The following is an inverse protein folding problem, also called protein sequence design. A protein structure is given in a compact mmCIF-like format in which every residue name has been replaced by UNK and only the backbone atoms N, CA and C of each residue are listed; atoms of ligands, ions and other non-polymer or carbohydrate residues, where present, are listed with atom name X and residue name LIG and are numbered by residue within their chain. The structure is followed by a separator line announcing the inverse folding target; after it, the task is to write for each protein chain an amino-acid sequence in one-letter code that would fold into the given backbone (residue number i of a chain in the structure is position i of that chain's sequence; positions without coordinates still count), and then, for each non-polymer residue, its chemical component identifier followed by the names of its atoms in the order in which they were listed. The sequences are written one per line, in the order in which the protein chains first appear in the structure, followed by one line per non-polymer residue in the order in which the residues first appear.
data_IF_427180729296
#
_entry.id   IF_427180729296
#
_cell.length_a   1.000
_cell.length_b   1.000
_cell.length_c   1.000
_cell.angle_alpha   90.00
_cell.angle_beta   90.00
_cell.angle_gamma   90.00
#
_symmetry.space_group_name_H-M   'P 1'
#
loop_
_entity.id
_entity.type
_entity.pdbx_description
1 polymer ?
#
# COMPACT_ATOMS: atom_id res chain seq x y z
N UNK A 1 12.03 29.88 -22.11
CA UNK A 1 10.79 30.51 -22.40
C UNK A 1 9.55 29.45 -21.44
N UNK A 2 8.89 29.61 -20.61
CA UNK A 2 7.75 28.68 -20.34
C UNK A 2 6.58 28.86 -21.12
N UNK A 3 5.97 27.84 -21.02
CA UNK A 3 4.60 27.82 -21.98
C UNK A 3 3.43 27.48 -21.20
N UNK A 4 2.13 28.14 -21.34
CA UNK A 4 1.32 27.99 -19.94
C UNK A 4 -0.07 27.86 -20.71
N UNK A 5 -0.83 26.69 -20.65
CA UNK A 5 -2.20 26.43 -21.12
C UNK A 5 -3.11 26.15 -20.34
N UNK A 6 -4.03 24.93 -20.87
CA UNK A 6 -5.51 24.45 -20.12
C UNK A 6 -5.30 23.51 -20.79
N UNK A 7 -5.65 22.36 -20.29
CA UNK A 7 -5.80 20.82 -20.73
C UNK A 7 -7.30 20.68 -21.81
N UNK A 8 -7.81 21.37 -21.33
CA UNK A 8 -9.18 21.47 -22.46
C UNK A 8 -8.66 22.15 -23.95
N UNK A 9 -7.77 22.93 -23.97
CA UNK A 9 -6.71 23.29 -25.33
C UNK A 9 -5.95 22.67 -25.91
N UNK A 10 -5.30 22.41 -25.20
CA UNK A 10 -4.16 21.08 -25.38
C UNK A 10 -3.99 19.97 -24.85
N UNK A 11 -4.02 19.29 -25.49
CA UNK A 11 -4.74 17.67 -24.34
C UNK A 11 -3.41 17.33 -24.03
N UNK A 12 -3.15 16.81 -22.79
CA UNK A 12 -1.67 16.21 -22.25
C UNK A 12 -1.18 15.38 -23.17
N UNK A 13 -1.46 14.77 -24.24
CA UNK A 13 -1.29 13.41 -25.24
C UNK A 13 -0.63 14.70 -26.38
N UNK A 14 -0.93 15.68 -26.84
CA UNK A 14 -0.58 16.28 -27.69
C UNK A 14 0.99 17.07 -26.95
N UNK A 15 0.34 17.89 -25.71
CA UNK A 15 1.72 18.43 -24.96
C UNK A 15 2.67 17.40 -24.75
N UNK A 16 2.80 16.32 -24.53
CA UNK A 16 3.84 15.39 -24.06
C UNK A 16 4.70 14.92 -25.51
N UNK A 17 3.71 14.99 -26.70
CA UNK A 17 4.36 14.75 -28.09
C UNK A 17 5.11 15.43 -28.35
N UNK A 18 4.70 17.00 -28.30
CA UNK A 18 5.54 18.64 -28.18
C UNK A 18 7.14 18.19 -27.48
N UNK A 19 6.77 18.31 -26.27
CA UNK A 19 7.89 18.42 -25.73
C UNK A 19 8.85 17.29 -25.88
N UNK A 20 8.37 15.59 -26.17
CA UNK A 20 9.21 14.63 -26.47
C UNK A 20 9.97 15.06 -27.93
N UNK A 21 9.21 15.22 -29.35
CA UNK A 21 10.22 15.75 -30.25
C UNK A 21 10.68 16.84 -30.61
N UNK A 22 10.67 18.04 -29.66
CA UNK A 22 11.29 18.89 -29.48
C UNK A 22 12.52 19.16 -28.45
N UNK A 23 12.92 17.43 -28.16
CA UNK A 23 13.82 17.41 -27.19
C UNK A 23 14.22 18.24 -25.96
N UNK A 24 12.77 18.37 -25.29
CA UNK A 24 12.96 19.33 -24.09
C UNK A 24 13.26 18.95 -22.77
N UNK A 25 13.99 19.49 -22.44
CA UNK A 25 14.28 18.94 -21.08
C UNK A 25 13.85 20.80 -19.85
N UNK A 26 13.53 20.18 -18.74
CA UNK A 26 12.68 20.81 -17.94
C UNK A 26 11.54 20.13 -17.31
N UNK A 27 10.58 21.46 -16.61
CA UNK A 27 9.38 20.51 -15.79
C UNK A 27 8.49 21.20 -16.40
N UNK A 28 7.42 20.18 -16.27
CA UNK A 28 5.92 20.29 -16.95
C UNK A 28 4.91 20.04 -15.39
N UNK A 29 4.75 21.53 -15.33
CA UNK A 29 3.49 21.53 -13.68
C UNK A 29 2.23 21.15 -14.67
N UNK A 30 1.54 20.76 -13.62
CA UNK A 30 0.13 20.36 -13.93
C UNK A 30 -1.01 20.86 -13.22
N UNK A 31 -2.14 21.67 -12.79
CA UNK A 31 -2.83 21.75 -11.81
C UNK A 31 -4.21 21.68 -12.08
N UNK A 32 -4.58 20.65 -11.35
CA UNK A 32 -6.31 19.98 -11.57
C UNK A 32 -6.74 19.47 -10.15
N UNK A 33 -7.72 19.21 -10.15
CA UNK A 33 -8.70 18.65 -8.98
C UNK A 33 -8.29 19.11 -7.71
N UNK A 34 -7.66 20.09 -7.25
CA UNK A 34 -6.66 20.38 -6.05
C UNK A 34 -5.39 19.37 -5.71
N UNK A 35 -4.87 18.87 -6.94
CA UNK A 35 -3.42 18.12 -6.99
C UNK A 35 -2.82 19.25 -8.36
N UNK A 36 -1.50 19.47 -7.83
CA UNK A 36 0.00 19.45 -8.69
C UNK A 36 0.42 17.90 -8.79
N UNK A 37 0.49 18.46 -9.99
CA UNK A 37 2.01 17.36 -10.53
C UNK A 37 2.69 17.67 -11.16
N UNK A 38 3.42 17.46 -10.85
CA UNK A 38 4.99 17.66 -11.84
C UNK A 38 5.82 16.52 -12.74
N UNK A 39 6.14 16.60 -14.16
CA UNK A 39 6.91 15.87 -14.86
C UNK A 39 7.71 16.35 -15.42
N UNK A 40 8.94 15.43 -14.89
CA UNK A 40 10.05 16.06 -15.27
C UNK A 40 10.41 15.44 -17.12
N UNK A 41 11.24 16.45 -17.59
CA UNK A 41 11.47 15.73 -19.08
C UNK A 41 12.97 16.34 -18.75
N UNK A 42 14.09 15.14 -19.68
CA UNK A 42 14.99 15.73 -20.00
C UNK A 42 15.10 14.71 -21.28
N UNK A 43 15.86 15.82 -22.55
CA UNK A 43 16.25 15.35 -23.86
C UNK A 43 14.76 14.56 -24.16
N UNK A 44 13.62 15.29 -24.19
CA UNK A 44 12.40 14.78 -24.75
C UNK A 44 11.90 13.66 -23.86
N UNK A 45 12.62 12.87 -23.13
CA UNK A 45 12.33 11.91 -22.52
C UNK A 45 11.77 11.81 -20.92
N UNK A 46 10.93 11.72 -20.66
CA UNK A 46 10.36 11.07 -19.06
C UNK A 46 11.41 11.01 -18.02
N UNK A 47 11.88 11.94 -17.48
CA UNK A 47 12.79 11.38 -16.34
C UNK A 47 12.12 11.11 -15.09
N UNK A 48 11.33 11.53 -14.47
CA UNK A 48 10.43 11.40 -13.49
C UNK A 48 9.68 12.06 -13.10
N UNK A 49 8.63 11.76 -11.84
CA UNK A 49 7.41 12.34 -11.44
C UNK A 49 7.26 12.69 -10.00
N UNK A 50 6.57 13.37 -10.01
CA UNK A 50 5.93 14.10 -8.38
C UNK A 50 4.75 14.67 -8.22
N UNK A 51 4.25 14.33 -7.01
CA UNK A 51 2.78 14.73 -6.99
C UNK A 51 2.62 15.41 -5.01
N UNK A 52 1.46 16.24 -5.35
CA UNK A 52 1.28 16.83 -4.25
C UNK A 52 -0.05 15.81 -3.23
N UNK A 53 -0.08 14.77 -4.28
CA UNK A 53 -1.20 14.03 -3.35
C UNK A 53 -0.49 13.25 -2.77
N UNK A 54 -0.73 12.44 -0.95
CA UNK A 54 0.49 12.43 -0.61
C UNK A 54 -0.53 10.86 -0.74
N UNK A 55 -1.13 10.08 -0.77
CA UNK A 55 -1.20 8.85 -1.50
C UNK A 55 -0.51 8.51 -2.63
N UNK A 56 0.35 9.13 -3.27
CA UNK A 56 1.28 9.09 -4.26
C UNK A 56 2.55 9.06 -4.33
N UNK A 57 3.15 9.76 -2.79
CA UNK A 57 4.24 9.50 -2.17
C UNK A 57 4.61 7.91 -2.60
N UNK A 58 6.10 7.65 -2.62
CA UNK A 58 6.84 6.77 -2.91
C UNK A 58 6.96 5.80 -1.61
N UNK A 59 6.84 5.67 -0.43
CA UNK A 59 6.57 4.99 1.07
C UNK A 59 4.91 4.68 0.85
N UNK A 60 3.92 5.55 0.80
CA UNK A 60 2.72 4.87 0.59
C UNK A 60 2.03 3.92 -0.63
N UNK A 61 2.80 4.46 -1.47
CA UNK A 61 2.75 2.98 -2.68
C UNK A 61 3.12 2.17 -2.23
N UNK A 62 4.42 2.15 -1.61
CA UNK A 62 5.43 0.71 -1.43
C UNK A 62 4.83 -0.19 -0.88
N UNK A 63 4.34 0.05 0.52
CA UNK A 63 3.19 -0.17 1.42
C UNK A 63 2.16 -0.83 1.08
N UNK A 64 1.20 0.10 0.28
CA UNK A 64 -0.51 -0.25 -0.45
C UNK A 64 0.13 -1.08 -1.51
N UNK A 65 1.28 -1.36 -2.26
CA UNK A 65 1.53 -2.92 -2.66
C UNK A 65 2.15 -3.70 -2.38
N UNK A 66 2.37 -3.58 -0.84
CA UNK A 66 2.52 -4.76 -0.32
C UNK A 66 4.28 -5.59 -0.24
N UNK A 67 4.87 -4.04 -0.59
CA UNK A 67 6.32 -4.29 -1.30
C UNK A 67 7.27 -4.01 0.24
N UNK A 68 6.75 -3.04 1.34
CA UNK A 68 7.22 -2.99 2.30
C UNK A 68 6.34 -2.87 3.73
N UNK A 69 6.63 -2.92 5.15
CA UNK A 69 5.20 -2.80 6.06
C UNK A 69 5.49 -1.09 6.67
N UNK A 70 4.33 -0.73 7.41
CA UNK A 70 4.23 0.23 7.38
C UNK A 70 5.62 0.88 8.58
N UNK A 71 6.03 -0.26 9.27
CA UNK A 71 6.87 -0.11 10.17
C UNK A 71 8.71 0.06 9.38
N UNK A 72 8.78 -0.50 8.82
CA UNK A 72 10.21 -0.53 7.46
C UNK A 72 9.55 1.16 7.23
N UNK A 73 8.58 1.63 6.46
CA UNK A 73 8.42 3.13 6.62
C UNK A 73 8.61 4.07 7.18
N UNK A 74 8.14 3.72 8.07
CA UNK A 74 8.35 4.31 9.43
C UNK A 74 9.81 4.69 9.69
N UNK A 75 10.79 3.82 10.03
CA UNK A 75 11.92 3.34 10.50
C UNK A 75 12.82 4.12 9.36
N UNK A 76 12.18 3.84 8.09
CA UNK A 76 13.02 4.56 6.22
C UNK A 76 12.84 6.25 6.99
N UNK A 77 11.45 6.72 7.21
CA UNK A 77 11.91 8.12 7.64
C UNK A 77 12.27 8.78 8.82
N UNK A 78 12.55 8.13 9.65
CA UNK A 78 12.80 8.78 10.56
C UNK A 78 14.43 8.70 10.30
N UNK A 79 14.94 7.66 9.28
CA UNK A 79 16.39 7.99 9.04
C UNK A 79 16.54 9.27 8.43
N UNK A 80 15.53 9.32 7.19
CA UNK A 80 15.53 10.03 6.36
C UNK A 80 15.65 11.58 6.73
N UNK A 81 14.64 11.74 7.87
CA UNK A 81 14.26 13.44 8.20
C UNK A 81 16.16 13.41 9.08
N UNK A 82 16.75 12.63 9.74
CA UNK A 82 17.98 12.81 10.30
C UNK A 82 19.38 12.41 9.16
N UNK A 83 18.96 12.12 8.29
CA UNK A 83 20.61 11.87 7.27
C UNK A 83 20.21 12.88 5.59
N UNK A 84 19.03 13.13 5.93
CA UNK A 84 18.74 13.88 4.21
C UNK A 84 18.97 12.77 3.15
N UNK A 85 19.26 11.69 3.24
CA UNK A 85 19.14 10.39 2.35
C UNK A 85 17.97 10.32 1.86
N UNK A 86 18.00 10.06 0.56
CA UNK A 86 16.54 9.50 -0.38
C UNK A 86 15.72 8.37 0.40
N UNK A 87 14.84 8.34 0.66
CA UNK A 87 13.88 7.63 1.81
C UNK A 87 14.21 5.68 0.14
N UNK A 88 13.75 5.85 -0.97
CA UNK A 88 14.21 5.24 -1.70
C UNK A 88 15.38 4.14 -1.41
N UNK A 89 16.46 4.88 -1.48
CA UNK A 89 17.90 4.27 -0.55
C UNK A 89 18.10 3.85 0.28
N UNK A 90 17.08 4.51 1.62
CA UNK A 90 17.49 4.12 2.91
C UNK A 90 16.75 3.05 2.68
N UNK A 91 15.35 2.14 2.41
CA UNK A 91 14.91 1.52 2.17
C UNK A 91 15.46 0.38 1.40
N UNK A 92 16.45 0.39 0.34
CA UNK A 92 17.52 -0.67 0.06
C UNK A 92 18.65 -0.86 0.58
N UNK A 93 18.97 -0.02 1.16
CA UNK A 93 20.26 -0.14 2.48
C UNK A 93 19.89 -0.92 3.58
N UNK A 94 18.56 -0.72 3.87
CA UNK A 94 18.02 -1.35 5.35
C UNK A 94 16.98 -2.98 5.11
N UNK A 95 17.79 -3.18 3.63
CA UNK A 95 17.26 -4.31 2.56
C UNK A 95 15.92 -4.84 2.78
N UNK A 96 14.79 -3.78 3.00
CA UNK A 96 13.55 -3.49 2.94
C UNK A 96 13.03 -3.82 1.67
N UNK A 97 14.00 -3.48 0.80
CA UNK A 97 13.67 -3.87 -0.91
C UNK A 97 14.92 -3.35 -1.55
N UNK A 98 14.65 -4.54 -2.75
CA UNK A 98 16.18 -4.88 -3.58
C UNK A 98 16.22 -3.51 -4.83
N UNK A 99 16.88 -3.33 -4.83
CA UNK A 99 17.28 -1.99 -5.74
C UNK A 99 16.48 -2.12 -7.59
N UNK A 100 16.73 -3.46 -8.04
CA UNK A 100 15.85 -3.65 -8.95
C UNK A 100 14.40 -3.82 -9.12
N UNK A 101 13.78 -4.19 -8.02
CA UNK A 101 12.51 -3.92 -7.60
C UNK A 101 12.25 -2.11 -7.62
N UNK A 102 12.79 -1.78 -6.39
CA UNK A 102 12.37 -0.63 -6.36
C UNK A 102 12.29 0.37 -7.29
N UNK A 103 13.63 0.00 -8.36
CA UNK A 103 12.88 0.79 -9.81
C UNK A 103 12.00 0.69 -10.66
N UNK A 104 12.18 -0.36 -10.68
CA UNK A 104 10.56 -1.05 -11.40
C UNK A 104 9.20 -0.78 -10.89
N UNK A 105 9.13 -0.33 -9.64
CA UNK A 105 8.02 0.21 -8.94
C UNK A 105 7.91 1.02 -8.98
N UNK A 106 9.39 1.95 -8.89
CA UNK A 106 9.28 3.80 -9.38
C UNK A 106 8.94 3.97 -10.42
N UNK A 107 8.76 3.08 -11.74
CA UNK A 107 8.29 3.55 -13.01
C UNK A 107 7.31 3.08 -13.01
N UNK A 108 6.35 2.46 -12.26
CA UNK A 108 5.10 1.67 -12.78
C UNK A 108 4.62 2.98 -11.67
N UNK A 109 5.21 3.72 -10.42
CA UNK A 109 4.61 4.61 -9.61
C UNK A 109 4.30 6.01 -10.66
N UNK A 110 5.57 6.59 -11.84
CA UNK A 110 5.38 7.49 -12.27
C UNK A 110 4.45 7.15 -13.54
N UNK A 111 4.56 5.93 -14.45
CA UNK A 111 3.47 5.58 -15.07
C UNK A 111 1.76 6.21 -14.89
N UNK A 112 1.57 5.12 -13.88
CA UNK A 112 0.15 5.32 -12.89
C UNK A 112 -0.10 6.81 -12.62
N UNK A 113 0.84 7.44 -11.83
CA UNK A 113 0.59 9.18 -11.76
C UNK A 113 0.28 9.79 -13.04
N UNK A 114 1.05 9.70 -13.90
CA UNK A 114 0.92 10.20 -15.51
C UNK A 114 -0.52 10.14 -16.50
N UNK A 115 -0.81 8.10 -15.88
CA UNK A 115 -2.56 7.88 -16.37
C UNK A 115 -3.23 8.78 -15.65
N UNK A 116 -3.21 8.96 -14.49
CA UNK A 116 -4.10 9.82 -13.61
C UNK A 116 -4.60 11.34 -14.60
N UNK A 117 -3.85 11.87 -14.77
CA UNK A 117 -3.34 13.19 -15.87
C UNK A 117 -4.40 12.77 -17.19
N UNK A 118 -4.51 12.26 -17.52
CA UNK A 118 -5.39 11.67 -18.86
C UNK A 118 -6.54 11.73 -18.65
N UNK A 119 -6.67 11.11 -17.62
CA UNK A 119 -8.33 11.24 -16.73
C UNK A 119 -8.96 12.75 -16.68
N UNK A 120 -8.40 13.37 -16.50
CA UNK A 120 -8.66 15.12 -16.36
C UNK A 120 -9.11 15.56 -17.49
N UNK A 121 -10.65 16.10 -17.30
CA UNK A 121 -11.21 17.03 -17.87
C UNK A 121 -10.69 18.23 -17.96
N UNK A 122 -9.83 19.00 -16.89
CA UNK A 122 -9.91 20.17 -16.36
C UNK A 122 -8.68 20.16 -15.77
N UNK A 123 -7.92 21.26 -16.27
CA UNK A 123 -6.57 21.42 -15.64
C UNK A 123 -5.86 22.41 -16.51
N UNK A 124 -5.13 23.62 -15.77
CA UNK A 124 -3.78 24.43 -16.34
C UNK A 124 -2.26 23.57 -16.10
N UNK A 125 -1.95 23.60 -17.06
CA UNK A 125 -0.21 23.31 -17.56
C UNK A 125 0.76 24.83 -17.65
N UNK A 126 1.85 24.35 -16.85
CA UNK A 126 3.06 25.24 -16.93
C UNK A 126 4.29 24.64 -17.17
N UNK A 127 4.71 24.77 -18.65
CA UNK A 127 6.17 24.29 -18.96
C UNK A 127 7.37 24.75 -19.00
N UNK A 128 8.12 24.99 -17.66
CA UNK A 128 9.09 25.71 -17.36
C UNK A 128 10.64 25.29 -17.69
N UNK A 129 11.17 25.46 -18.91
CA UNK A 129 11.91 24.80 -19.78
C UNK A 129 13.50 25.27 -19.03
N UNK A 130 14.48 24.20 -19.08
CA UNK A 130 15.76 23.78 -18.26
C UNK A 130 15.45 24.06 -16.64
N UNK A 131 14.13 23.78 -16.18
CA UNK A 131 14.52 23.58 -14.60
C UNK A 131 14.22 22.09 -14.34
N UNK A 132 15.01 21.45 -13.72
CA UNK A 132 15.05 20.10 -12.64
C UNK A 132 15.06 20.33 -11.84
N UNK A 133 14.51 19.30 -10.93
CA UNK A 133 14.47 19.49 -9.38
C UNK A 133 16.15 19.51 -9.06
N UNK A 134 16.29 20.54 -7.59
CA UNK A 134 17.72 20.47 -7.07
C UNK A 134 18.08 19.21 -6.72
N UNK A 135 17.06 18.32 -6.06
CA UNK A 135 17.69 16.57 -5.51
C UNK A 135 17.57 15.85 -7.21
N UNK A 136 19.12 15.38 -6.72
CA UNK A 136 19.24 14.09 -7.50
C UNK A 136 18.34 12.83 -7.84
N UNK A 137 18.01 13.38 -8.75
CA UNK A 137 16.85 12.47 -9.20
C UNK A 137 17.60 11.03 -9.75
N UNK A 138 16.33 9.91 -9.75
CA UNK A 138 17.02 8.63 -10.69
C UNK A 138 16.08 8.45 -11.82
N UNK A 139 17.49 8.84 -12.44
CA UNK A 139 16.22 9.00 -14.24
C UNK A 139 15.71 7.32 -14.76
N UNK A 140 14.47 7.54 -14.51
CA UNK A 140 13.19 6.59 -15.04
C UNK A 140 13.48 6.26 -16.82
N UNK A 141 13.57 6.89 -17.25
CA UNK A 141 13.82 7.67 -18.92
C UNK A 141 12.85 6.64 -19.23
N UNK A 142 11.05 7.00 -19.13
CA UNK A 142 10.36 6.66 -19.64
C UNK A 142 9.92 6.90 -21.02
N UNK A 143 9.41 5.63 -22.17
CA UNK A 143 9.35 6.44 -23.18
C UNK A 143 7.68 7.21 -23.69
N UNK A 144 7.92 7.75 -23.93
CA UNK A 144 6.68 9.10 -24.45
C UNK A 144 5.92 8.20 -25.10
N UNK A 145 6.41 7.69 -26.22
CA UNK A 145 4.87 7.02 -27.12
C UNK A 145 4.44 6.39 -26.15
N UNK A 146 5.06 5.24 -25.73
CA UNK A 146 4.35 4.20 -24.97
C UNK A 146 3.20 4.96 -24.11
N UNK A 147 3.82 6.03 -22.91
CA UNK A 147 2.72 6.78 -22.20
C UNK A 147 1.77 7.02 -22.78
N UNK A 148 2.01 7.97 -24.12
CA UNK A 148 0.87 8.37 -24.97
C UNK A 148 -0.34 7.64 -25.16
N UNK A 149 0.18 6.42 -25.63
CA UNK A 149 -0.56 5.68 -26.60
C UNK A 149 -1.60 4.21 -25.43
N UNK A 150 -0.83 4.15 -24.11
CA UNK A 150 -1.63 3.84 -23.06
C UNK A 150 -2.73 4.53 -22.45
N UNK A 151 -2.20 6.24 -21.89
CA UNK A 151 -2.72 7.10 -21.26
C UNK A 151 -4.05 7.65 -22.53
N UNK A 152 -3.82 7.55 -23.69
CA UNK A 152 -5.33 7.70 -24.93
C UNK A 152 -5.98 6.27 -24.50
N UNK A 153 -5.47 5.12 -24.61
CA UNK A 153 -6.91 3.91 -24.61
C UNK A 153 -6.69 3.94 -23.19
N UNK A 154 -6.69 4.10 -22.13
CA UNK A 154 -7.26 4.33 -20.90
C UNK A 154 -8.09 5.38 -20.43
N UNK A 155 -8.11 6.41 -21.45
CA UNK A 155 -9.02 7.75 -21.79
C UNK A 155 -10.21 7.26 -22.20
N UNK A 156 -10.00 6.15 -23.35
CA UNK A 156 -11.18 5.91 -23.91
C UNK A 156 -11.89 4.76 -23.40
N UNK A 157 -11.26 3.98 -22.81
CA UNK A 157 -12.00 2.87 -21.49
C UNK A 157 -12.41 3.51 -20.45
N UNK A 158 -12.15 4.88 -20.30
CA UNK A 158 -12.60 5.72 -19.09
C UNK A 158 -14.13 6.50 -19.37
N UNK A 159 -13.91 6.55 -20.94
CA UNK A 159 -15.32 7.38 -21.16
C UNK A 159 -16.35 6.16 -21.28
N UNK A 160 -16.08 4.89 -21.95
CA UNK A 160 -17.10 3.47 -21.29
C UNK A 160 -17.25 3.42 -19.92
N UNK A 161 -16.48 3.43 -19.34
CA UNK A 161 -17.20 2.82 -18.17
C UNK A 161 -17.88 4.21 -17.45
N UNK A 162 -17.37 5.67 -17.79
CA UNK A 162 -18.28 6.39 -17.14
C UNK A 162 -20.27 6.56 -17.54
N UNK A 163 -19.95 5.83 -18.91
CA UNK A 163 -21.88 5.79 -19.16
C UNK A 163 -22.09 4.86 -18.40
N UNK A 164 -21.28 4.14 -17.52
CA UNK A 164 -22.28 3.19 -16.63
C UNK A 164 -22.02 3.20 -15.46
N UNK A 165 -20.73 3.71 -15.02
CA UNK A 165 -20.34 4.25 -13.68
C UNK A 165 -20.14 5.86 -13.57
N UNK A 166 -21.44 6.88 -13.37
CA UNK A 166 -21.50 8.55 -13.74
C UNK A 166 -20.24 8.68 -12.73
N UNK A 167 -19.88 8.63 -11.64
CA UNK A 167 -18.97 9.07 -10.76
C UNK A 167 -18.65 8.02 -9.70
N UNK A 168 -17.34 8.50 -9.13
CA UNK A 168 -17.01 7.23 -7.94
C UNK A 168 -17.52 7.07 -6.87
N UNK A 169 -18.49 8.14 -6.33
CA UNK A 169 -19.88 8.40 -4.98
C UNK A 169 -19.88 7.22 -5.36
N UNK A 170 -20.72 6.43 -6.43
CA UNK A 170 -21.71 5.50 -6.47
C UNK A 170 -21.26 4.14 -5.57
N UNK A 171 -22.34 3.12 -5.35
CA UNK A 171 -22.51 2.17 -4.41
C UNK A 171 -22.55 1.12 -5.60
N UNK A 172 -21.60 0.46 -5.78
CA UNK A 172 -21.62 -0.99 -6.19
C UNK A 172 -22.52 -2.00 -5.47
N UNK A 173 -23.38 -3.12 -5.68
CA UNK A 173 -23.82 -3.89 -5.02
C UNK A 173 -23.79 -5.51 -5.88
N UNK A 174 -23.23 -6.64 -5.63
CA UNK A 174 -22.88 -8.02 -6.41
C UNK A 174 -24.68 -8.70 -6.33
N UNK A 175 -25.03 -8.34 -6.75
CA UNK A 175 -26.71 -9.17 -6.71
C UNK A 175 -26.99 -10.75 -8.02
N UNK A 176 -25.51 -11.18 -8.78
CA UNK A 176 -25.48 -12.77 -8.92
C UNK A 176 -23.55 -12.76 -8.86
N UNK A 177 -23.98 -14.35 -8.60
CA UNK A 177 -22.64 -14.93 -8.24
C UNK A 177 -21.43 -14.49 -9.24
N UNK A 178 -20.00 -13.96 -9.09
CA UNK A 178 -19.13 -13.22 -9.97
C UNK A 178 -18.30 -14.99 -10.20
N UNK A 179 -17.88 -15.21 -11.17
CA UNK A 179 -17.16 -16.32 -12.12
C UNK A 179 -15.62 -16.33 -11.17
N UNK A 180 -15.34 -16.34 -10.15
CA UNK A 180 -13.78 -15.86 -9.30
C UNK A 180 -12.75 -16.33 -10.38
N UNK A 181 -12.98 -17.17 -10.81
CA UNK A 181 -11.53 -18.02 -11.82
C UNK A 181 -11.31 -16.54 -12.75
N UNK A 182 -12.25 -16.11 -13.38
CA UNK A 182 -12.41 -15.21 -14.42
C UNK A 182 -11.45 -13.88 -14.04
N UNK A 183 -11.41 -13.74 -12.65
CA UNK A 183 -10.99 -12.78 -12.32
C UNK A 183 -9.21 -12.48 -12.34
N UNK A 184 -8.94 -11.49 -12.45
CA UNK A 184 -7.68 -11.58 -12.29
C UNK A 184 -7.13 -11.00 -10.51
N UNK A 185 -6.14 -11.84 -10.29
CA UNK A 185 -5.35 -11.28 -9.03
C UNK A 185 -6.14 -10.40 -8.26
N UNK A 186 -5.62 -8.63 -9.15
CA UNK A 186 -6.24 -7.49 -8.38
C UNK A 186 -7.74 -7.32 -8.25
N UNK A 187 -8.46 -8.03 -9.14
CA UNK A 187 -9.88 -7.78 -8.98
C UNK A 187 -10.53 -8.73 -7.98
N UNK A 188 -9.85 -9.88 -7.77
CA UNK A 188 -9.79 -11.20 -6.31
C UNK A 188 -9.81 -10.40 -5.19
N UNK A 189 -8.79 -9.41 -4.74
CA UNK A 189 -9.09 -8.10 -3.65
C UNK A 189 -9.68 -7.36 -3.60
N UNK A 190 -10.45 -6.83 -4.71
CA UNK A 190 -11.37 -5.73 -5.18
C UNK A 190 -12.74 -6.85 -4.33
N UNK A 191 -12.96 -7.82 -5.09
CA UNK A 191 -14.55 -8.12 -5.15
C UNK A 191 -15.04 -8.28 -3.24
N UNK A 192 -14.48 -9.07 -2.04
CA UNK A 192 -14.66 -8.24 -1.06
C UNK A 192 -15.15 -7.52 -0.41
N UNK A 193 -15.09 -6.24 -1.06
CA UNK A 193 -15.03 -4.97 -0.91
C UNK A 193 -16.73 -4.60 -1.30
N UNK A 194 -17.30 -5.03 -2.14
CA UNK A 194 -18.08 -4.51 -2.58
C UNK A 194 -19.58 -5.13 -2.34
N UNK A 195 -19.87 -4.71 -1.43
CA UNK A 195 -20.95 -4.88 -0.10
C UNK A 195 -22.08 -4.30 0.25
N UNK A 196 -22.35 -3.74 -1.50
CA UNK A 196 -23.05 -2.43 -1.13
C UNK A 196 -23.63 -1.50 -0.55
N UNK A 197 -22.63 -0.92 0.39
CA UNK A 197 -22.21 0.14 1.50
C UNK A 197 -21.64 0.88 0.94
N UNK A 198 -20.31 0.45 0.35
CA UNK A 198 -19.36 1.50 -0.09
C UNK A 198 -19.22 1.88 -1.62
N UNK A 199 -18.95 3.41 -1.72
CA UNK A 199 -18.51 3.85 -3.00
C UNK A 199 -17.33 2.92 -3.09
N UNK A 200 -17.40 3.58 -4.75
CA UNK A 200 -16.11 3.56 -5.34
C UNK A 200 -14.97 3.80 -5.12
N UNK A 201 -14.95 5.02 -4.43
CA UNK A 201 -13.98 5.90 -4.11
C UNK A 201 -13.32 5.19 -2.79
N UNK A 202 -14.24 4.45 -1.55
CA UNK A 202 -14.27 4.21 -0.60
C UNK A 202 -13.29 2.99 -0.48
N UNK A 203 -14.22 1.76 -1.90
CA UNK A 203 -13.02 0.95 -2.08
C UNK A 203 -11.74 1.12 -2.63
N UNK A 204 -11.50 1.83 -3.24
CA UNK A 204 -10.39 2.11 -4.25
C UNK A 204 -8.96 2.77 -2.91
N UNK A 205 -9.92 3.25 -1.99
CA UNK A 205 -8.65 3.66 -0.71
C UNK A 205 -8.59 2.71 0.08
N UNK A 206 -9.29 1.71 0.15
CA UNK A 206 -8.84 0.56 1.48
C UNK A 206 -8.96 -1.13 0.38
N UNK A 207 -8.67 -0.71 -0.77
CA UNK A 207 -7.75 -1.93 -1.38
C UNK A 207 -6.58 -1.36 -1.67
N UNK A 208 -6.52 -0.25 -1.53
CA UNK A 208 -4.94 0.87 -2.67
C UNK A 208 -4.73 0.52 -3.79
N UNK A 209 -6.30 1.00 -4.67
CA UNK A 209 -6.26 0.05 -6.11
C UNK A 209 -6.87 1.68 -6.32
N UNK A 210 -6.23 2.45 -8.10
CA UNK A 210 -6.72 2.91 -8.79
C UNK A 210 -8.25 3.31 -8.31
N UNK A 211 -9.08 4.36 -8.73
CA UNK A 211 -10.12 4.68 -8.84
C UNK A 211 -10.58 3.51 -10.52
N UNK A 212 -10.15 3.78 -11.52
CA UNK A 212 -9.90 3.51 -12.45
C UNK A 212 -10.08 1.79 -12.36
N UNK A 213 -9.43 1.32 -11.85
CA UNK A 213 -9.25 -0.51 -11.95
C UNK A 213 -10.52 -0.75 -10.76
N UNK A 214 -11.47 -0.10 -9.92
CA UNK A 214 -12.21 -0.32 -9.22
C UNK A 214 -13.71 0.42 -10.18
N UNK A 215 -13.99 1.13 -10.92
CA UNK A 215 -14.80 1.26 -11.40
C UNK A 215 -14.99 0.65 -12.97
N UNK A 216 -13.78 0.24 -13.59
CA UNK A 216 -13.67 -0.53 -14.52
C UNK A 216 -13.74 -2.18 -14.05
N UNK A 217 -13.87 -2.28 -13.05
CA UNK A 217 -14.65 -3.84 -12.65
C UNK A 217 -16.34 -4.12 -12.02
N UNK A 218 -16.28 -2.70 -11.85
CA UNK A 218 -17.75 -2.16 -11.15
C UNK A 218 -18.94 -2.07 -12.44
N UNK A 219 -18.16 -1.33 -13.37
CA UNK A 219 -18.69 -1.49 -14.99
C UNK A 219 -18.72 -2.50 -16.01
N UNK A 220 -18.30 -3.41 -15.81
CA UNK A 220 -18.33 -4.89 -16.59
C UNK A 220 -19.30 -5.70 -15.69
N UNK A 221 -19.39 -5.74 -14.28
CA UNK A 221 -19.91 -6.10 -13.18
C UNK A 221 -21.55 -5.51 -13.87
N UNK A 222 -22.02 -4.24 -14.13
CA UNK A 222 -23.22 -3.47 -14.66
C UNK A 222 -23.63 -4.02 -16.11
N UNK A 223 -22.23 -4.01 -16.82
CA UNK A 223 -22.41 -4.51 -18.29
C UNK A 223 -23.17 -6.21 -17.90
N UNK A 224 -22.49 -6.99 -17.49
CA UNK A 224 -22.69 -8.55 -17.29
C UNK A 224 -24.20 -8.90 -16.44
N UNK A 225 -24.60 -7.80 -16.05
CA UNK A 225 -25.85 -7.80 -14.97
C UNK A 225 -25.48 -8.44 -13.65
N UNK A 226 -24.26 -8.69 -13.14
CA UNK A 226 -23.83 -9.54 -11.95
C UNK A 226 -23.66 -8.00 -11.22
N UNK A 227 -23.59 -6.93 -11.26
CA UNK A 227 -22.98 -5.84 -10.05
C UNK A 227 -24.69 -5.06 -10.32
N UNK A 228 -25.12 -4.58 -9.36
CA UNK A 228 -25.61 -3.12 -9.88
C UNK A 228 -25.38 -1.60 -9.16
N UNK A 229 -25.56 -0.42 -9.40
CA UNK A 229 -25.41 0.19 -8.77
C UNK A 229 -26.37 0.91 -7.96
N UNK A 230 -26.55 1.04 -6.45
CA UNK A 230 -26.97 2.19 -5.71
C UNK A 230 -26.81 3.49 -5.95
N UNK A 231 -28.21 4.38 -6.53
CA UNK A 231 -28.12 5.42 -6.23
C UNK A 231 -27.74 5.84 -4.76
N UNK A 232 -26.33 6.81 -5.38
CA UNK A 232 -26.29 7.56 -3.48
C UNK A 232 -27.20 7.76 -2.64
N UNK A 233 -27.57 6.93 -2.17
CA UNK A 233 -28.67 7.75 -0.72
C UNK A 233 -27.34 7.73 -0.04
N UNK A 234 -27.15 9.21 -0.04
CA UNK A 234 -26.59 10.51 1.10
C UNK A 234 -25.96 9.19 1.79
N UNK A 235 -24.94 8.77 2.17
CA UNK A 235 -24.70 7.72 3.24
C UNK A 235 -25.81 8.40 4.20
N UNK A 236 -26.24 7.58 5.41
CA UNK A 236 -27.00 8.14 6.33
C UNK A 236 -26.39 9.11 7.03
N UNK A 237 -26.47 10.35 7.44
CA UNK A 237 -25.63 10.90 7.63
C UNK A 237 -24.57 10.77 8.86
N UNK A 238 -23.66 10.79 8.27
CA UNK A 238 -22.81 9.67 8.89
C UNK A 238 -22.51 9.74 9.69
N UNK A 239 -23.06 9.25 11.49
CA UNK A 239 -24.12 9.38 12.10
C UNK A 239 -23.20 10.32 13.52
N UNK A 240 -23.51 11.89 13.35
CA UNK A 240 -22.96 12.71 13.75
C UNK A 240 -21.97 12.96 14.52
N UNK A 241 -20.58 12.70 13.46
CA UNK A 241 -19.13 12.35 14.42
C UNK A 241 -20.11 11.70 16.07
N UNK A 242 -19.51 10.11 15.60
CA UNK A 242 -20.17 9.68 16.54
C UNK A 242 -18.99 10.07 17.91
N UNK A 243 -19.24 10.24 18.65
CA UNK A 243 -17.94 10.51 20.08
C UNK A 243 -17.40 9.69 20.07
N UNK A 244 -15.87 10.48 19.51
CA UNK A 244 -14.72 9.22 19.51
C UNK A 244 -14.83 7.95 19.89
N UNK A 245 -15.68 8.14 21.35
CA UNK A 245 -15.93 7.08 22.24
C UNK A 245 -16.15 5.87 21.39
N UNK A 246 -17.10 6.32 20.59
CA UNK A 246 -18.07 5.46 19.75
C UNK A 246 -17.16 4.14 18.70
N UNK A 247 -16.65 4.81 18.27
CA UNK A 247 -15.64 4.11 17.26
C UNK A 247 -14.64 3.42 18.19
N UNK A 248 -14.17 3.90 19.21
CA UNK A 248 -13.04 2.84 20.01
C UNK A 248 -13.97 2.02 20.54
N UNK A 249 -15.46 2.27 21.23
CA UNK A 249 -16.58 1.19 21.88
C UNK A 249 -16.44 0.52 20.78
N UNK A 250 -16.92 0.16 19.75
CA UNK A 250 -16.57 -0.64 18.11
C UNK A 250 -15.86 -1.53 18.24
N UNK A 251 -14.63 -0.94 17.82
CA UNK A 251 -13.46 -1.91 18.00
C UNK A 251 -12.93 -2.96 18.83
N UNK A 252 -13.12 -2.23 20.53
CA UNK A 252 -13.28 -3.14 21.62
C UNK A 252 -13.68 -4.31 21.63
N UNK A 253 -15.37 -3.78 21.62
CA UNK A 253 -16.72 -4.84 21.07
C UNK A 253 -16.30 -5.83 20.20
N UNK A 254 -16.11 -5.07 19.37
CA UNK A 254 -15.63 -6.65 17.99
C UNK A 254 -14.49 -7.09 18.41
N UNK A 255 -13.01 -6.74 18.56
CA UNK A 255 -11.85 -7.64 19.62
C UNK A 255 -12.37 -8.36 20.39
N UNK A 256 -13.41 -8.12 21.10
CA UNK A 256 -13.73 -9.13 22.47
C UNK A 256 -14.40 -10.15 22.20
N UNK A 257 -15.32 -9.79 20.85
CA UNK A 257 -15.63 -11.14 20.42
C UNK A 257 -14.93 -11.74 20.01
N UNK A 258 -13.82 -11.82 19.15
CA UNK A 258 -12.97 -12.49 18.96
C UNK A 258 -11.65 -13.00 19.70
N UNK A 259 -11.25 -12.50 20.64
CA UNK A 259 -10.58 -12.46 21.62
C UNK A 259 -9.61 -13.63 22.10
N UNK A 260 -10.80 -14.86 22.35
CA UNK A 260 -11.03 -16.63 22.24
C UNK A 260 -10.47 -17.14 21.26
N UNK A 261 -11.24 -16.83 20.10
CA UNK A 261 -10.89 -17.46 18.57
C UNK A 261 -9.69 -17.26 17.70
N UNK A 262 -9.81 -15.35 17.90
CA UNK A 262 -8.17 -15.26 17.20
C UNK A 262 -8.01 -14.20 17.94
N UNK A 263 -6.82 -14.15 18.99
CA UNK A 263 -6.20 -13.07 19.65
C UNK A 263 -5.39 -11.98 19.01
N UNK A 264 -4.47 -12.94 17.61
CA UNK A 264 -4.34 -12.28 17.14
C UNK A 264 -5.16 -10.81 16.31
N UNK A 265 -6.07 -11.52 15.85
CA UNK A 265 -6.86 -10.26 14.96
C UNK A 265 -7.60 -9.28 16.29
N UNK A 266 -7.69 -10.07 17.61
CA UNK A 266 -8.34 -8.83 18.42
C UNK A 266 -7.21 -7.91 19.02
N UNK A 267 -6.01 -8.27 19.02
CA UNK A 267 -4.88 -7.75 19.39
C UNK A 267 -4.86 -6.11 18.34
N UNK A 268 -5.28 -6.70 17.19
CA UNK A 268 -5.15 -5.73 16.17
C UNK A 268 -6.02 -4.40 15.98
N UNK A 269 -7.64 -4.94 16.62
CA UNK A 269 -8.04 -4.17 16.71
C UNK A 269 -8.58 -3.46 17.98
N UNK A 270 -7.92 -4.12 19.21
CA UNK A 270 -7.59 -3.45 19.82
C UNK A 270 -6.62 -2.44 19.92
N UNK A 271 -5.56 -2.46 18.83
CA UNK A 271 -4.41 -1.34 18.36
C UNK A 271 -4.81 -0.22 18.05
N UNK A 272 -5.84 -0.51 17.13
CA UNK A 272 -6.54 0.34 16.15
C UNK A 272 -7.55 1.42 16.99
N UNK A 273 -8.15 0.65 18.21
CA UNK A 273 -9.20 1.36 19.28
C UNK A 273 -8.40 1.91 20.02
N UNK A 274 -6.86 2.07 20.02
CA UNK A 274 -6.10 2.64 21.18
C UNK A 274 -5.39 4.12 20.16
N UNK A 275 -5.43 3.84 19.09
CA UNK A 275 -4.95 5.16 18.04
C UNK A 275 -5.94 5.53 17.62
N UNK A 276 -7.32 5.40 18.07
CA UNK A 276 -8.46 6.40 17.81
C UNK A 276 -8.24 7.51 19.16
N UNK A 277 -8.20 6.88 20.06
CA UNK A 277 -8.15 7.42 21.52
C UNK A 277 -6.83 6.88 22.38
N UNK A 278 -5.65 7.22 22.24
CA UNK A 278 -4.72 6.48 23.06
C UNK A 278 -4.82 7.13 24.65
N UNK A 279 -5.70 7.85 25.13
CA UNK A 279 -5.71 8.50 26.44
C UNK A 279 -7.09 6.98 27.34
N UNK A 280 -7.99 6.80 26.53
CA UNK A 280 -8.85 5.44 26.68
C UNK A 280 -7.64 4.29 27.70
N UNK A 281 -7.75 4.35 28.93
CA UNK A 281 -7.05 3.22 29.13
C UNK A 281 -7.50 1.87 29.24
N UNK A 282 -9.42 1.79 28.45
CA UNK A 282 -9.62 0.66 28.40
C UNK A 282 -8.94 -0.10 27.39
N UNK A 283 -8.93 0.89 25.90
CA UNK A 283 -7.40 -0.11 24.81
C UNK A 283 -6.66 -0.34 25.36
N UNK A 284 -5.84 0.40 26.30
CA UNK A 284 -3.98 -0.07 26.74
C UNK A 284 -5.07 -1.88 27.82
N UNK A 285 -5.65 -1.94 28.38
CA UNK A 285 -5.89 -3.08 28.98
C UNK A 285 -6.56 -4.32 28.00
N UNK A 286 -7.34 -3.92 27.20
CA UNK A 286 -7.74 -4.99 25.76
C UNK A 286 -6.58 -5.27 25.32
N UNK A 287 -5.10 -4.48 25.20
CA UNK A 287 -4.15 -5.38 24.21
C UNK A 287 -3.76 -5.70 25.07
N UNK A 288 -3.21 -5.50 26.23
CA UNK A 288 -2.47 -6.76 27.61
C UNK A 288 -3.12 -8.01 27.72
N UNK A 289 -4.46 -7.96 27.24
CA UNK A 289 -5.08 -9.23 27.89
C UNK A 289 -5.29 -10.15 26.53
N UNK A 290 -5.54 -9.47 24.99
CA UNK A 290 -4.80 -10.16 23.87
C UNK A 290 -3.75 -10.41 23.82
N UNK A 291 -2.62 -9.32 24.63
CA UNK A 291 -1.10 -10.05 24.30
C UNK A 291 -1.14 -11.77 25.60
N UNK A 292 -1.64 -11.54 26.63
CA UNK A 292 -1.69 -12.87 27.21
C UNK A 292 -2.28 -13.50 26.49
N UNK A 293 -3.61 -13.66 25.83
CA UNK A 293 -3.71 -14.31 24.96
C UNK A 293 -2.91 -14.98 23.78
N UNK A 294 -2.46 -14.10 23.62
CA UNK A 294 -1.38 -14.73 22.71
C UNK A 294 -0.26 -15.44 22.76
N UNK A 295 0.43 -14.89 23.92
CA UNK A 295 1.81 -16.08 24.72
C UNK A 295 0.87 -17.14 25.55
N UNK A 296 -0.15 -17.05 25.35
CA UNK A 296 -0.51 -18.62 26.30
C UNK A 296 -1.12 -19.05 25.44
N UNK A 297 -1.07 -19.09 24.45
CA UNK A 297 -1.06 -19.86 23.23
C UNK A 297 -0.17 -20.33 22.42
N UNK A 298 0.72 -19.69 22.66
CA UNK A 298 2.28 -19.75 22.05
C UNK A 298 2.92 -20.73 22.87
N UNK A 299 2.66 -20.90 23.99
CA UNK A 299 2.91 -21.83 24.95
C UNK A 299 2.46 -23.36 24.80
N UNK A 300 1.01 -23.42 24.54
CA UNK A 300 0.30 -24.04 24.29
C UNK A 300 1.10 -25.01 23.16
N UNK A 301 1.43 -24.33 21.90
CA UNK A 301 1.94 -24.31 20.61
C UNK A 301 3.48 -25.00 21.00
N UNK A 302 4.10 -24.79 22.24
CA UNK A 302 5.14 -25.35 22.60
C UNK A 302 6.41 -24.30 22.42
N UNK A 303 5.91 -22.98 22.26
CA UNK A 303 7.10 -21.94 22.01
C UNK A 303 7.24 -21.31 23.51
N UNK A 304 8.01 -22.14 24.02
CA UNK A 304 8.20 -21.52 25.55
C UNK A 304 9.89 -20.43 25.58
N UNK A 305 10.09 -19.38 26.28
CA UNK A 305 11.42 -18.69 26.34
C UNK A 305 12.66 -19.61 27.03
N UNK A 306 12.43 -21.31 27.29
CA UNK A 306 13.14 -21.65 28.17
C UNK A 306 13.55 -22.59 26.62
N UNK A 307 13.06 -22.63 25.90
CA UNK A 307 13.36 -23.86 24.96
C UNK A 307 14.25 -22.90 23.69
N UNK A 308 15.88 -24.19 23.67
CA UNK A 308 16.72 -23.93 22.51
C UNK A 308 15.85 -24.17 21.14
N UNK A 309 16.26 -23.12 20.26
CA UNK A 309 15.79 -23.54 19.07
C UNK A 309 17.02 -24.27 17.95
N UNK A 310 16.72 -24.96 16.79
CA UNK A 310 18.31 -25.59 16.11
C UNK A 310 17.54 -25.46 15.03
N UNK A 311 18.27 -25.55 13.79
CA UNK A 311 17.61 -25.06 12.70
C UNK A 311 17.57 -26.72 12.06
N UNK A 312 16.35 -26.82 11.73
CA UNK A 312 15.72 -28.08 11.00
C UNK A 312 16.25 -28.33 9.40
N UNK A 313 16.76 -27.39 8.95
CA UNK A 313 17.16 -27.26 7.26
C UNK A 313 18.44 -26.61 7.11
N UNK A 314 19.11 -27.20 6.37
CA UNK A 314 20.66 -26.35 5.92
C UNK A 314 20.70 -25.44 5.86
N UNK A 315 21.82 -24.60 6.23
CA UNK A 315 21.88 -22.93 5.74
C UNK A 315 21.98 -22.63 4.22
N UNK A 316 21.84 -23.82 3.49
CA UNK A 316 21.59 -23.17 1.28
C UNK A 316 20.47 -23.55 1.54
N UNK A 317 19.76 -23.58 2.18
CA UNK A 317 17.91 -24.37 1.64
C UNK A 317 17.81 -22.70 2.26
N UNK A 318 18.10 -22.13 3.05
CA UNK A 318 17.99 -21.21 4.38
C UNK A 318 17.92 -19.81 3.03
N UNK A 319 18.77 -20.00 2.26
CA UNK A 319 18.91 -18.41 0.98
C UNK A 319 18.13 -19.00 0.00
N UNK A 320 17.73 -19.99 0.05
CA UNK A 320 16.82 -19.56 -1.12
C UNK A 320 15.25 -19.54 -0.73
N UNK A 321 14.99 -19.47 0.39
CA UNK A 321 13.53 -18.80 1.10
C UNK A 321 13.74 -17.49 1.04
N UNK A 322 12.72 -16.89 0.88
CA UNK A 322 12.46 -15.11 1.35
C UNK A 322 12.21 -15.64 2.75
N UNK A 323 13.23 -14.35 3.60
CA UNK A 323 12.32 -14.26 5.12
C UNK A 323 11.97 -12.82 4.99
N UNK A 324 11.31 -12.28 6.29
CA UNK A 324 11.40 -11.11 6.72
C UNK A 324 12.68 -10.43 7.05
N UNK A 325 12.85 -9.46 7.64
CA UNK A 325 14.12 -8.63 8.21
C UNK A 325 14.45 -9.28 9.26
N UNK A 326 12.82 -9.93 10.09
CA UNK A 326 12.93 -9.69 11.65
C UNK A 326 12.89 -11.51 11.71
N UNK A 327 12.91 -11.74 10.77
CA UNK A 327 13.33 -13.51 10.64
C UNK A 327 14.39 -13.68 10.50
N UNK A 328 14.71 -12.70 9.31
CA UNK A 328 16.30 -12.99 8.74
C UNK A 328 17.31 -12.92 10.40
N UNK A 329 16.87 -12.06 10.75
CA UNK A 329 17.41 -11.14 12.43
C UNK A 329 17.43 -12.54 13.35
N UNK A 330 16.47 -13.10 13.36
CA UNK A 330 15.95 -14.29 14.95
C UNK A 330 16.59 -15.36 13.79
N UNK A 331 16.77 -15.83 12.67
CA UNK A 331 17.30 -17.44 12.64
C UNK A 331 18.82 -16.82 12.14
N UNK A 332 19.67 -15.86 12.24
CA UNK A 332 20.78 -15.60 12.75
C UNK A 332 21.32 -15.56 14.01
N UNK A 333 20.59 -15.79 14.75
CA UNK A 333 20.73 -15.80 16.31
C UNK A 333 20.74 -17.56 16.88
N UNK A 334 20.22 -18.16 16.03
CA UNK A 334 19.85 -19.65 16.25
C UNK A 334 21.31 -20.37 15.78
N UNK A 335 22.04 -20.59 17.05
CA UNK A 335 22.90 -21.17 17.06
C UNK A 335 22.95 -22.68 18.08
N UNK A 336 21.62 -23.40 18.46
CA UNK A 336 21.45 -24.22 19.43
C UNK A 336 22.00 -24.58 20.71
N UNK A 337 22.53 -23.07 21.06
CA UNK A 337 22.86 -22.83 22.46
C UNK A 337 21.86 -21.90 23.27
N UNK A 338 21.78 -20.54 22.82
CA UNK A 338 20.53 -19.83 23.04
C UNK A 338 19.48 -20.24 22.76
N UNK A 339 19.11 -19.58 24.50
CA UNK A 339 17.02 -20.11 24.41
C UNK A 339 16.66 -18.98 23.57
N UNK A 340 15.25 -18.72 23.71
CA UNK A 340 14.37 -17.89 23.05
C UNK A 340 14.42 -16.26 23.94
N UNK A 341 14.53 -16.82 24.97
CA UNK A 341 14.25 -15.41 26.19
C UNK A 341 16.05 -14.86 25.80
N UNK A 342 17.01 -15.56 25.56
CA UNK A 342 18.32 -14.64 25.31
C UNK A 342 18.18 -13.99 23.94
N UNK A 343 17.72 -14.85 23.26
CA UNK A 343 17.90 -14.44 21.63
C UNK A 343 16.51 -12.82 21.92
N UNK A 344 15.76 -13.26 22.64
CA UNK A 344 14.66 -11.92 22.88
C UNK A 344 15.18 -10.60 23.49
N UNK A 345 16.21 -10.94 24.45
CA UNK A 345 17.00 -9.89 25.08
C UNK A 345 17.49 -9.05 23.90
N UNK A 346 18.31 -9.77 22.88
CA UNK A 346 19.12 -8.88 22.20
C UNK A 346 18.77 -8.48 21.13
N UNK A 347 16.89 -8.89 20.93
CA UNK A 347 16.66 -8.31 19.72
C UNK A 347 16.14 -7.01 19.35
N UNK A 348 16.45 -6.24 18.75
CA UNK A 348 15.66 -5.23 18.98
C UNK A 348 13.70 -5.06 18.63
N UNK A 349 13.55 -6.45 18.29
CA UNK A 349 12.44 -6.53 18.17
C UNK A 349 11.41 -6.95 19.32
N UNK A 350 9.96 -6.85 19.46
CA UNK A 350 8.60 -6.66 20.18
C UNK A 350 8.92 -8.14 20.56
N UNK A 351 9.31 -8.82 22.10
CA UNK A 351 8.32 -9.97 22.85
C UNK A 351 7.95 -11.03 21.98
N UNK A 352 7.11 -9.86 21.63
CA UNK A 352 5.56 -10.69 21.49
C UNK A 352 5.68 -11.10 19.79
N UNK A 353 6.19 -10.34 19.11
CA UNK A 353 6.77 -10.34 17.72
C UNK A 353 7.97 -11.50 17.71
N UNK A 354 8.82 -11.84 18.51
CA UNK A 354 9.40 -12.75 18.24
C UNK A 354 9.20 -14.25 18.75
N UNK A 355 8.03 -14.12 19.73
CA UNK A 355 7.60 -15.59 19.90
C UNK A 355 6.73 -16.29 18.79
N UNK A 356 6.04 -15.41 18.12
CA UNK A 356 5.30 -15.62 17.14
C UNK A 356 6.01 -15.55 15.93
N UNK A 357 7.36 -14.81 15.42
CA UNK A 357 8.12 -15.48 14.65
C UNK A 357 9.23 -17.11 14.61
N UNK A 358 9.01 -17.28 16.13
CA UNK A 358 9.42 -19.11 16.07
C UNK A 358 8.29 -19.60 16.16
N UNK A 359 7.33 -19.71 16.30
CA UNK A 359 5.81 -20.19 15.83
C UNK A 359 5.83 -20.43 14.32
N UNK A 360 5.92 -19.32 13.91
CA UNK A 360 5.90 -19.48 12.48
C UNK A 360 7.53 -20.17 11.86
N UNK A 361 7.99 -20.22 12.48
CA UNK A 361 9.38 -21.41 12.15
C UNK A 361 9.40 -22.74 12.53
N UNK A 362 8.26 -22.79 13.63
CA UNK A 362 8.33 -23.99 13.83
C UNK A 362 7.68 -24.59 12.97
N UNK A 363 6.11 -23.92 12.67
CA UNK A 363 5.11 -24.47 11.73
C UNK A 363 5.69 -24.66 10.37
N UNK A 364 6.84 -23.83 9.72
CA UNK A 364 7.36 -23.91 8.55
C UNK A 364 8.46 -25.03 7.99
N UNK A 365 8.60 -25.65 9.20
CA UNK A 365 10.01 -26.73 9.29
C UNK A 365 10.86 -25.92 9.57
N UNK A 366 11.66 -25.15 10.12
CA UNK A 366 13.03 -24.31 9.82
C UNK A 366 13.06 -24.51 10.82
N UNK A 367 12.60 -24.62 11.69
CA UNK A 367 13.56 -25.01 13.21
C UNK A 367 12.66 -26.24 14.15
N UNK A 368 13.33 -26.47 14.88
CA UNK A 368 13.09 -27.30 15.64
C UNK A 368 13.29 -27.00 17.26
N UNK A 369 13.02 -27.86 18.04
CA UNK A 369 13.47 -27.24 19.61
C UNK A 369 14.70 -28.69 19.54
N UNK A 370 15.87 -28.18 20.28
CA UNK A 370 16.63 -29.29 20.60
C UNK A 370 16.02 -30.33 21.71
N UNK A 371 15.94 -31.00 21.08
CA UNK A 371 15.55 -32.21 21.96
C UNK A 371 16.01 -32.45 23.75
N UNK A 372 15.97 -32.81 24.88
CA UNK A 372 16.30 -33.23 25.97
C UNK A 372 16.85 -34.12 26.13
#
# INVERSE_FOLDING_TARGET
MGITGNLKTMQLGELFQWLSLGSKTGTLLIDGHGVEKRVYFQDGRIASTSSSDQREYLGHFLVSHGHITEEELKMAMEVQEESQILLGKILVMINAIAEADLLRLMRKKAEESIYDVFLWTEGSFEFVDGELPDQKMVPLSLDVTGIIMEGMRRYDEWQLIRQRVPDSSVVPEIVRALDIEQLSDREKLIVPFIDGQRSIEAIALQTHNAEFNVSKLVAEGVRTGTMRLLENRAPPPAPASAPAGSEVDHFLQRGRAQLKEDPQSAYRMFKVAHELDSTDGRTTEAMREAEREIKAGLERDGVSGERVPELAIPLHTLTQRSFSPHEGFVLSRINGQWDVKSIMKISPIKELDVLMIFQKLLRDGVIHWKGH
#
